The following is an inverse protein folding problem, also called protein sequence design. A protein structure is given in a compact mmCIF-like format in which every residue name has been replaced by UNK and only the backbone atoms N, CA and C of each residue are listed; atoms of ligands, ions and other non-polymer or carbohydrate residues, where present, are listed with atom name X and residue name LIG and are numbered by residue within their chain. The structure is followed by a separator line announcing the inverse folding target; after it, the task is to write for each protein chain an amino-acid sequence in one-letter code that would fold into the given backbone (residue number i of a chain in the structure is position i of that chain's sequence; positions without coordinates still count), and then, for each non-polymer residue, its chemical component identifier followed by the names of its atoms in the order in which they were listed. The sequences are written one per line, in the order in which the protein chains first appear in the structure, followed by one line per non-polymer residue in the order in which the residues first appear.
data_IF_429409608121
#
_entry.id   IF_429409608121
#
_cell.length_a   1.000
_cell.length_b   1.000
_cell.length_c   1.000
_cell.angle_alpha   90.00
_cell.angle_beta   90.00
_cell.angle_gamma   90.00
#
_symmetry.space_group_name_H-M   'P 1'
#
loop_
_entity.id
_entity.type
_entity.pdbx_description
1 polymer ?
#
# COMPACT_ATOMS: atom_id res chain seq x y z
N UNK A 1 -6.90 19.30 18.52
CA UNK A 1 -8.20 19.52 18.48
C UNK A 1 -8.97 19.39 16.87
N UNK A 2 -9.94 19.33 16.57
CA UNK A 2 -10.66 19.17 15.81
C UNK A 2 -11.56 20.98 15.00
N UNK A 3 -11.32 21.06 14.23
CA UNK A 3 -12.44 22.43 13.47
C UNK A 3 -13.16 21.61 12.72
N UNK A 4 -14.42 22.00 12.85
CA UNK A 4 -16.24 21.79 12.03
C UNK A 4 -16.10 22.95 11.50
N UNK A 5 -16.20 22.90 9.93
CA UNK A 5 -16.74 24.15 9.37
C UNK A 5 -18.04 23.69 8.78
N UNK A 6 -19.13 24.46 9.51
CA UNK A 6 -20.57 24.41 8.39
C UNK A 6 -20.75 25.43 7.72
N UNK A 7 -21.77 25.56 6.39
CA UNK A 7 -21.93 26.63 5.82
C UNK A 7 -23.48 25.91 5.86
N UNK A 8 -23.71 27.77 5.94
CA UNK A 8 -25.44 27.85 6.16
C UNK A 8 -26.14 28.12 4.56
N UNK A 9 -25.59 28.73 3.99
CA UNK A 9 -25.52 28.33 2.40
C UNK A 9 -25.38 26.74 1.56
N UNK A 10 -25.41 25.85 2.53
CA UNK A 10 -25.01 24.82 1.71
C UNK A 10 -25.89 23.51 2.78
N UNK A 11 -27.05 23.40 1.98
CA UNK A 11 -28.09 22.39 2.61
C UNK A 11 -27.48 21.12 3.16
N UNK A 12 -26.28 20.53 2.24
CA UNK A 12 -26.44 19.29 3.15
C UNK A 12 -24.84 19.20 4.35
N UNK A 13 -24.76 20.66 4.36
CA UNK A 13 -23.87 21.02 5.69
C UNK A 13 -24.80 21.32 6.66
N UNK A 14 -25.96 22.10 6.54
CA UNK A 14 -27.07 22.54 7.59
C UNK A 14 -27.42 20.99 8.07
N UNK A 15 -27.92 20.09 7.29
CA UNK A 15 -28.50 19.17 7.51
C UNK A 15 -27.55 18.10 8.70
N UNK A 16 -26.23 18.16 8.15
CA UNK A 16 -25.04 16.79 8.85
C UNK A 16 -24.65 17.85 10.12
N UNK A 17 -25.00 19.58 9.95
CA UNK A 17 -25.04 20.09 11.59
C UNK A 17 -25.21 20.05 12.53
N UNK A 18 -27.02 19.54 11.82
CA UNK A 18 -28.12 18.81 12.82
C UNK A 18 -28.16 17.65 13.62
N UNK A 19 -27.01 16.70 12.55
CA UNK A 19 -27.19 15.22 13.28
C UNK A 19 -25.82 15.27 14.03
N UNK A 20 -24.77 16.46 13.75
CA UNK A 20 -23.72 16.50 14.57
C UNK A 20 -24.15 17.10 16.22
N UNK A 21 -25.02 17.48 16.17
CA UNK A 21 -25.66 18.35 17.18
C UNK A 21 -26.44 17.02 17.82
N UNK A 22 -27.55 16.12 17.24
CA UNK A 22 -28.26 15.30 18.16
C UNK A 22 -27.16 14.10 18.34
N UNK A 23 -26.01 13.83 17.69
CA UNK A 23 -25.52 13.21 18.29
C UNK A 23 -24.56 12.89 19.26
N UNK A 24 -24.02 13.63 19.99
CA UNK A 24 -23.56 14.70 21.51
C UNK A 24 -23.61 15.58 22.19
N UNK A 25 -23.57 15.49 23.11
CA UNK A 25 -23.98 16.42 24.38
C UNK A 25 -23.11 17.99 23.79
N UNK A 26 -23.00 18.54 23.07
CA UNK A 26 -22.07 20.15 22.94
C UNK A 26 -22.47 20.92 24.21
N UNK A 27 -21.19 21.94 24.79
CA UNK A 27 -21.20 23.26 24.92
C UNK A 27 -21.60 23.94 23.98
N UNK A 28 -22.73 24.60 24.10
CA UNK A 28 -22.57 26.29 23.46
C UNK A 28 -21.97 27.41 24.35
N UNK A 29 -21.24 27.78 23.53
CA UNK A 29 -20.50 28.91 24.13
C UNK A 29 -21.21 30.52 23.34
N UNK A 30 -21.03 31.83 23.68
CA UNK A 30 -21.05 32.58 22.29
C UNK A 30 -20.05 33.51 22.47
N UNK A 31 -19.69 33.39 20.85
CA UNK A 31 -18.27 34.23 20.58
C UNK A 31 -18.75 35.51 19.90
N UNK A 32 -18.40 36.80 20.58
CA UNK A 32 -19.10 38.29 20.21
C UNK A 32 -17.50 38.88 20.09
N UNK A 33 -16.11 38.32 19.23
CA UNK A 33 -15.22 38.74 18.86
C UNK A 33 -15.54 38.61 17.88
N UNK A 34 -16.57 38.38 16.93
CA UNK A 34 -16.67 38.31 15.15
C UNK A 34 -18.24 38.46 14.93
N UNK A 35 -18.45 38.51 13.86
CA UNK A 35 -20.14 38.20 13.67
C UNK A 35 -20.79 37.16 13.45
N UNK A 36 -21.68 36.72 13.38
CA UNK A 36 -22.34 35.34 13.54
C UNK A 36 -22.53 34.74 11.64
N UNK A 37 -22.08 35.65 10.58
CA UNK A 37 -22.18 35.30 9.55
C UNK A 37 -20.91 34.68 9.44
N UNK A 38 -19.47 35.20 10.13
CA UNK A 38 -18.41 35.13 9.99
C UNK A 38 -17.72 33.58 11.37
N UNK A 39 -18.79 33.08 11.19
CA UNK A 39 -18.36 32.00 12.53
C UNK A 39 -18.12 32.41 13.79
N UNK A 40 -18.79 33.74 14.07
CA UNK A 40 -19.43 34.24 15.38
C UNK A 40 -20.20 33.58 16.29
N UNK A 41 -21.18 34.63 17.32
CA UNK A 41 -22.06 34.01 17.37
C UNK A 41 -22.16 32.87 18.25
N UNK A 42 -23.21 31.86 18.16
CA UNK A 42 -23.64 30.46 18.87
C UNK A 42 -21.96 29.40 18.18
N UNK A 43 -20.81 28.93 19.03
CA UNK A 43 -20.13 27.82 18.96
C UNK A 43 -20.44 26.73 19.63
N UNK A 44 -20.46 25.31 19.38
CA UNK A 44 -20.34 24.25 19.66
C UNK A 44 -19.38 23.79 20.14
N UNK A 45 -18.81 23.27 21.75
CA UNK A 45 -18.18 22.37 21.68
C UNK A 45 -18.03 21.07 22.33
N UNK A 46 -17.05 20.38 22.18
CA UNK A 46 -16.80 19.04 22.70
C UNK A 46 -15.59 18.88 22.93
N UNK A 47 -15.22 17.79 23.98
CA UNK A 47 -13.25 17.32 23.77
C UNK A 47 -13.14 17.16 22.67
N UNK A 48 -12.18 17.88 22.27
CA UNK A 48 -11.40 18.16 20.90
C UNK A 48 -11.52 18.36 19.76
N UNK A 49 -12.68 19.18 20.41
CA UNK A 49 -13.58 19.35 18.96
C UNK A 49 -14.38 20.75 19.57
N UNK A 50 -14.16 21.81 18.04
CA UNK A 50 -15.00 23.37 17.66
C UNK A 50 -15.58 23.22 16.78
N UNK A 51 -17.51 23.29 16.76
CA UNK A 51 -17.79 23.59 15.60
C UNK A 51 -18.42 25.12 15.31
N UNK A 52 -18.25 25.39 14.49
CA UNK A 52 -18.84 26.54 13.69
C UNK A 52 -19.78 27.22 12.50
N UNK A 53 -20.19 27.62 12.63
CA UNK A 53 -21.15 28.19 11.04
C UNK A 53 -20.71 29.20 10.66
N UNK A 54 -20.43 29.45 9.26
CA UNK A 54 -20.40 30.51 8.09
C UNK A 54 -21.48 30.64 7.36
N UNK A 55 -22.28 31.86 6.94
CA UNK A 55 -22.96 32.31 5.82
C UNK A 55 -22.62 31.94 4.52
N UNK A 56 -21.50 31.76 4.25
CA UNK A 56 -21.10 31.67 2.92
C UNK A 56 -20.56 30.45 2.97
N UNK A 57 -20.36 29.99 1.19
CA UNK A 57 -19.70 28.58 0.86
C UNK A 57 -18.82 28.05 1.61
N UNK A 58 -18.09 26.70 1.63
CA UNK A 58 -17.06 26.53 2.42
C UNK A 58 -15.62 27.07 1.43
N UNK A 59 -16.08 26.54 -0.07
CA UNK A 59 -15.15 27.19 -1.14
C UNK A 59 -14.90 28.04 -1.10
N UNK A 60 -15.40 28.81 -0.88
CA UNK A 60 -14.84 30.39 -0.93
C UNK A 60 -14.00 30.87 1.03
N UNK A 61 -13.77 29.86 1.75
CA UNK A 61 -13.57 30.35 2.98
C UNK A 61 -12.38 30.30 3.18
N UNK A 62 -11.10 31.24 2.02
CA UNK A 62 -9.70 31.04 2.49
C UNK A 62 -9.44 32.09 3.92
N UNK A 63 -8.57 31.38 4.62
CA UNK A 63 -7.73 31.35 5.85
C UNK A 63 -8.84 31.37 7.22
N UNK A 64 -9.93 30.06 6.78
CA UNK A 64 -11.03 29.79 7.84
C UNK A 64 -10.35 29.30 9.15
N UNK A 65 -9.62 28.64 8.78
CA UNK A 65 -8.76 27.57 10.18
C UNK A 65 -7.99 28.93 10.84
N UNK A 66 -8.19 29.91 10.80
CA UNK A 66 -7.80 31.14 12.07
C UNK A 66 -8.72 31.67 12.72
N UNK A 67 -9.51 31.26 12.56
CA UNK A 67 -11.06 31.30 13.38
C UNK A 67 -11.05 30.49 14.33
N UNK A 68 -10.63 29.19 14.27
CA UNK A 68 -10.64 28.20 15.41
C UNK A 68 -9.22 28.44 16.57
N UNK A 69 -9.93 28.08 17.92
CA UNK A 69 -8.30 27.87 18.62
C UNK A 69 -8.21 26.83 18.48
N UNK A 70 -6.06 26.88 18.32
CA UNK A 70 -5.74 25.62 18.67
C UNK A 70 -6.13 24.17 17.49
N UNK A 71 -6.43 24.22 16.51
CA UNK A 71 -6.50 23.06 16.08
C UNK A 71 -6.00 22.35 15.71
N UNK A 72 -5.57 21.41 15.38
CA UNK A 72 -4.96 20.50 14.46
C UNK A 72 -5.41 19.82 12.82
N UNK A 73 -6.44 20.14 12.70
CA UNK A 73 -7.23 19.14 11.68
C UNK A 73 -8.57 20.41 11.71
N UNK A 74 -8.89 20.87 10.36
CA UNK A 74 -9.93 21.41 9.88
C UNK A 74 -10.81 20.14 8.89
N UNK A 75 -12.19 20.42 9.24
CA UNK A 75 -13.02 19.53 8.55
C UNK A 75 -14.13 20.68 7.67
N UNK A 76 -14.00 20.56 6.75
CA UNK A 76 -15.84 21.14 5.79
C UNK A 76 -16.40 19.59 6.09
N UNK A 77 -18.20 20.05 6.02
CA UNK A 77 -19.21 19.58 6.06
C UNK A 77 -19.92 19.85 4.99
N UNK A 78 -19.74 19.10 4.12
CA UNK A 78 -20.18 19.93 2.53
C UNK A 78 -21.27 18.94 1.34
N UNK A 79 -21.89 19.76 1.10
CA UNK A 79 -22.46 18.59 -0.22
C UNK A 79 -21.53 18.53 -1.06
N UNK A 80 -21.63 16.80 -1.88
CA UNK A 80 -20.98 17.02 -3.16
C UNK A 80 -22.30 17.17 -3.97
N UNK A 81 -21.88 17.79 -5.41
CA UNK A 81 -22.77 17.59 -6.19
C UNK A 81 -22.73 17.27 -7.68
N UNK A 82 -23.85 15.91 -8.01
CA UNK A 82 -23.05 15.36 -9.36
C UNK A 82 -24.01 14.73 -9.58
N UNK A 83 -24.01 13.98 -10.88
CA UNK A 83 -24.78 12.77 -11.03
C UNK A 83 -24.64 11.52 -10.86
N UNK A 84 -23.81 10.83 -9.61
CA UNK A 84 -23.29 9.68 -9.43
C UNK A 84 -24.63 8.98 -8.25
N UNK A 85 -25.59 9.63 -7.86
CA UNK A 85 -26.42 8.98 -7.03
C UNK A 85 -26.08 8.69 -5.52
N UNK A 86 -26.43 8.44 -4.74
CA UNK A 86 -26.08 8.42 -3.31
C UNK A 86 -24.66 7.57 -3.02
N UNK A 87 -24.03 8.70 -2.65
CA UNK A 87 -22.50 8.78 -2.30
C UNK A 87 -22.02 9.56 -1.19
N UNK A 88 -20.84 9.08 -0.10
CA UNK A 88 -20.17 10.16 0.25
C UNK A 88 -18.97 9.99 0.25
N UNK A 89 -18.21 10.67 0.13
CA UNK A 89 -16.49 11.43 -0.15
C UNK A 89 -15.90 12.08 0.69
N UNK A 90 -14.86 11.83 0.45
CA UNK A 90 -13.69 12.79 0.94
C UNK A 90 -12.35 13.13 0.52
N UNK A 91 -11.94 14.35 0.30
CA UNK A 91 -10.74 14.91 -0.25
C UNK A 91 -10.28 15.95 -0.04
N UNK A 92 -8.95 16.18 -0.40
CA UNK A 92 -7.85 17.76 -0.08
C UNK A 92 -8.44 18.92 -1.14
N UNK A 93 -8.87 19.96 -0.62
CA UNK A 93 -9.00 21.26 -1.27
C UNK A 93 -7.76 21.39 -1.99
N UNK A 94 -7.79 22.39 -3.45
CA UNK A 94 -6.41 22.67 -4.11
C UNK A 94 -6.91 22.79 -5.79
N UNK A 95 -6.35 23.72 -6.60
CA UNK A 95 -6.41 23.89 -7.94
C UNK A 95 -4.65 23.60 -8.42
N UNK A 96 -4.50 22.53 -8.85
CA UNK A 96 -3.27 22.27 -10.31
C UNK A 96 -3.38 23.12 -10.77
N UNK A 97 -4.58 23.46 -11.98
CA UNK A 97 -4.34 24.65 -12.68
C UNK A 97 -5.30 25.81 -12.24
N UNK A 98 -6.29 26.33 -13.28
CA UNK A 98 -6.93 27.48 -12.79
C UNK A 98 -8.47 27.13 -11.58
N UNK A 99 -7.94 28.22 -10.42
CA UNK A 99 -9.28 28.31 -9.74
C UNK A 99 -10.46 28.58 -10.25
N UNK A 100 -11.33 28.06 -10.72
CA UNK A 100 -12.86 28.00 -11.26
C UNK A 100 -13.76 28.10 -10.11
N UNK A 101 -13.50 27.54 -8.85
CA UNK A 101 -14.04 27.31 -7.72
C UNK A 101 -13.70 27.19 -6.47
N UNK A 102 -13.64 28.72 -6.38
CA UNK A 102 -12.66 29.32 -5.03
C UNK A 102 -11.39 28.97 -4.96
N UNK A 103 -10.16 29.62 -3.66
CA UNK A 103 -9.15 29.34 -3.93
C UNK A 103 -8.03 30.46 -5.46
N UNK A 104 -6.75 29.60 -4.88
CA UNK A 104 -6.08 30.65 -5.71
C UNK A 104 -5.47 29.54 -7.25
N UNK A 105 -5.07 30.05 -8.29
CA UNK A 105 -4.58 29.09 -9.06
C UNK A 105 -3.25 28.59 -8.73
N UNK A 106 -3.43 27.20 -9.07
CA UNK A 106 -2.22 26.52 -8.36
C UNK A 106 -1.94 26.14 -7.41
N UNK A 107 -2.74 26.59 -6.57
CA UNK A 107 -2.65 27.03 -4.78
C UNK A 107 -3.08 25.44 -4.51
N UNK A 108 -2.96 25.06 -3.36
CA UNK A 108 -2.82 23.34 -2.79
C UNK A 108 -3.33 23.93 -1.26
N UNK A 109 -3.84 23.57 -0.88
CA UNK A 109 -4.43 23.52 1.30
C UNK A 109 -3.49 22.60 1.65
N UNK A 110 -3.30 22.74 3.07
CA UNK A 110 -2.40 21.56 3.32
C UNK A 110 -3.58 20.09 3.64
N UNK A 111 -2.99 18.70 2.56
CA UNK A 111 -3.81 18.14 2.94
C UNK A 111 -4.15 17.35 4.11
N UNK A 112 -4.34 16.19 4.81
CA UNK A 112 -4.60 15.34 5.66
C UNK A 112 -4.77 13.82 5.77
N UNK A 113 -3.95 13.56 4.80
CA UNK A 113 -3.51 11.95 4.50
C UNK A 113 -4.41 11.20 5.69
N UNK A 114 -3.70 11.03 6.85
CA UNK A 114 -4.31 9.64 7.96
C UNK A 114 -5.54 10.13 8.21
N UNK A 115 -6.40 11.31 8.70
CA UNK A 115 -7.45 11.92 8.99
C UNK A 115 -8.54 11.34 7.53
N UNK A 116 -7.81 11.83 6.52
CA UNK A 116 -9.13 11.08 5.34
C UNK A 116 -8.84 9.32 5.25
N UNK A 117 -8.03 8.79 5.09
CA UNK A 117 -7.86 7.18 5.60
C UNK A 117 -8.50 7.11 6.32
N UNK A 118 -8.66 7.44 7.67
CA UNK A 118 -9.52 7.32 8.75
C UNK A 118 -10.53 7.65 8.38
N UNK A 119 -11.56 8.77 8.09
CA UNK A 119 -12.79 9.17 7.58
C UNK A 119 -13.33 7.98 6.90
N UNK A 120 -12.79 7.81 5.34
CA UNK A 120 -12.97 7.11 4.66
C UNK A 120 -13.47 5.41 5.08
N UNK A 121 -12.69 5.01 5.89
CA UNK A 121 -12.85 3.84 6.76
C UNK A 121 -14.45 3.80 7.79
N UNK A 122 -14.43 5.52 8.15
CA UNK A 122 -15.88 5.86 8.86
C UNK A 122 -16.55 5.66 8.62
N UNK A 123 -16.89 5.87 7.52
CA UNK A 123 -18.05 6.75 6.14
C UNK A 123 -18.62 5.36 5.39
N UNK A 124 -17.32 4.00 5.47
CA UNK A 124 -17.38 2.96 5.07
C UNK A 124 -18.56 2.05 6.09
N UNK A 125 -17.90 2.16 7.31
CA UNK A 125 -18.46 1.52 8.41
C UNK A 125 -20.49 2.31 8.51
N UNK A 126 -20.36 3.66 8.20
CA UNK A 126 -21.43 4.17 8.34
C UNK A 126 -22.71 4.49 7.60
N UNK A 127 -22.23 4.16 6.33
CA UNK A 127 -22.60 4.06 4.88
C UNK A 127 -24.08 3.42 4.93
N UNK A 128 -25.36 4.23 4.59
CA UNK A 128 -26.61 3.14 4.62
C UNK A 128 -26.64 2.86 3.52
N UNK A 129 -27.67 1.56 3.68
CA UNK A 129 -27.98 0.65 2.40
C UNK A 129 -27.84 1.17 0.93
N UNK A 130 -27.10 1.26 -0.36
CA UNK A 130 -27.41 1.84 -1.39
C UNK A 130 -26.80 3.25 -1.62
N UNK A 131 -25.86 3.43 -0.55
CA UNK A 131 -24.70 4.51 -0.72
C UNK A 131 -23.59 3.71 -0.95
N UNK A 132 -22.48 4.21 -2.23
CA UNK A 132 -21.22 4.27 -2.47
C UNK A 132 -20.49 5.18 -1.63
N UNK A 133 -19.42 5.11 -1.63
CA UNK A 133 -18.58 5.20 -0.50
C UNK A 133 -16.74 5.39 -1.40
N UNK A 134 -16.47 6.83 -1.36
CA UNK A 134 -15.05 7.00 -2.09
C UNK A 134 -14.33 7.95 -1.81
N UNK A 135 -13.03 8.16 -2.19
CA UNK A 135 -12.28 9.31 -2.40
C UNK A 135 -12.69 10.15 -3.87
N UNK A 136 -11.64 11.42 -3.59
CA UNK A 136 -11.92 12.16 -4.75
C UNK A 136 -10.63 12.98 -5.03
N UNK A 137 -10.26 13.40 -6.43
CA UNK A 137 -9.33 14.48 -6.39
C UNK A 137 -9.02 15.29 -5.99
N UNK A 138 -7.90 15.88 -5.93
CA UNK A 138 -7.76 17.27 -5.41
C UNK A 138 -8.50 18.34 -6.26
N UNK A 139 -9.54 19.09 -5.85
CA UNK A 139 -10.25 20.49 -6.29
C UNK A 139 -10.84 21.30 -5.70
N UNK A 140 -10.92 22.11 -5.99
CA UNK A 140 -11.88 23.53 -5.61
C UNK A 140 -11.15 24.04 -4.51
N UNK A 141 -11.35 25.43 -4.02
CA UNK A 141 -11.62 26.01 -2.90
C UNK A 141 -11.73 25.35 -1.27
N UNK A 142 -11.17 26.54 -0.64
CA UNK A 142 -10.23 27.06 -0.28
C UNK A 142 -8.89 26.46 -0.56
N UNK A 143 -7.92 27.40 -0.46
CA UNK A 143 -6.65 26.87 -0.56
C UNK A 143 -5.82 27.50 0.08
N UNK A 144 -5.76 28.70 0.60
CA UNK A 144 -5.11 29.18 1.88
C UNK A 144 -5.23 28.68 3.19
N UNK A 145 -5.01 27.74 3.17
CA UNK A 145 -4.82 26.77 4.89
C UNK A 145 -4.06 26.66 5.35
N UNK A 146 -3.74 26.89 6.45
CA UNK A 146 -2.45 26.37 7.03
C UNK A 146 -2.50 25.06 7.79
N UNK A 147 -3.86 24.43 8.15
CA UNK A 147 -4.01 23.69 9.01
C UNK A 147 -4.22 22.79 7.96
N UNK A 148 -4.19 21.16 8.17
CA UNK A 148 -4.62 20.06 7.83
C UNK A 148 -5.50 19.95 7.51
N UNK A 149 -6.59 19.72 6.20
CA UNK A 149 -8.05 19.77 6.40
C UNK A 149 -8.36 19.17 4.65
N UNK A 150 -9.90 18.49 5.19
CA UNK A 150 -10.78 18.12 3.95
C UNK A 150 -11.62 18.35 3.96
N UNK A 151 -12.66 18.03 2.98
CA UNK A 151 -14.41 18.02 2.59
C UNK A 151 -14.16 16.29 3.08
N UNK A 152 -15.49 16.27 3.71
CA UNK A 152 -16.17 15.18 3.75
C UNK A 152 -17.44 15.56 3.62
N UNK A 153 -18.18 14.87 2.39
CA UNK A 153 -19.42 15.39 1.90
C UNK A 153 -20.45 14.26 1.67
N UNK A 154 -21.60 14.85 1.82
CA UNK A 154 -23.21 14.15 1.12
C UNK A 154 -23.66 14.52 -0.18
N UNK A 155 -23.87 13.49 -0.95
CA UNK A 155 -24.18 13.30 -2.57
C UNK A 155 -25.25 12.50 -2.41
N UNK A 156 -25.76 12.66 -3.89
CA UNK A 156 -24.63 14.15 -4.73
C UNK A 156 -26.30 14.83 -5.30
N UNK A 157 -27.28 14.81 -4.90
CA UNK A 157 -28.64 15.80 -5.24
C UNK A 157 -29.42 15.76 -4.23
N UNK A 158 -30.39 17.06 -4.27
CA UNK A 158 -31.68 17.23 -3.26
C UNK A 158 -31.96 16.17 -2.08
N UNK A 159 -32.03 14.86 -2.96
CA UNK A 159 -32.51 13.39 -2.40
C UNK A 159 -31.99 13.42 -1.36
N UNK A 160 -30.40 13.32 -1.65
CA UNK A 160 -29.72 12.76 -0.72
C UNK A 160 -29.35 14.01 0.41
N UNK A 161 -28.93 14.82 0.07
CA UNK A 161 -28.58 16.60 0.87
C UNK A 161 -29.88 16.53 2.38
N UNK A 162 -30.85 16.32 1.89
CA UNK A 162 -31.88 15.69 2.90
C UNK A 162 -32.35 14.34 3.54
N UNK A 163 -31.46 13.12 3.14
CA UNK A 163 -31.49 11.61 3.50
C UNK A 163 -30.81 12.08 5.40
N UNK A 164 -32.07 11.72 6.13
CA UNK A 164 -31.38 11.94 7.69
C UNK A 164 -30.07 10.80 8.04
N UNK A 165 -30.17 9.31 7.06
CA UNK A 165 -29.49 8.50 7.40
C UNK A 165 -27.84 8.82 6.75
N UNK A 166 -28.02 9.33 5.63
CA UNK A 166 -26.56 9.72 4.64
C UNK A 166 -25.60 11.00 5.55
N UNK A 167 -26.81 12.12 6.00
CA UNK A 167 -26.29 12.66 7.09
C UNK A 167 -25.84 12.43 8.18
N UNK A 168 -26.59 11.33 8.61
CA UNK A 168 -25.97 11.02 9.90
C UNK A 168 -24.29 10.03 9.81
N UNK A 169 -24.27 9.44 8.83
CA UNK A 169 -23.36 8.68 8.67
C UNK A 169 -22.07 9.73 8.71
N UNK A 170 -22.28 10.62 7.72
CA UNK A 170 -21.33 11.81 7.42
C UNK A 170 -20.44 12.20 9.09
N UNK A 171 -21.61 12.92 9.23
CA UNK A 171 -21.47 13.28 11.19
C UNK A 171 -20.97 12.38 12.17
N UNK A 172 -20.92 11.11 11.74
CA UNK A 172 -20.69 10.25 12.81
C UNK A 172 -18.73 9.83 12.20
N UNK A 173 -18.61 9.78 10.81
CA UNK A 173 -17.10 9.89 10.47
C UNK A 173 -16.19 10.79 10.73
N UNK A 174 -16.91 12.28 10.23
CA UNK A 174 -16.02 13.78 11.28
C UNK A 174 -15.61 13.61 12.92
N UNK A 175 -16.74 12.72 13.49
CA UNK A 175 -16.69 12.83 15.24
C UNK A 175 -15.98 11.41 15.38
N UNK A 176 -15.33 10.31 13.97
CA UNK A 176 -14.36 9.50 14.29
C UNK A 176 -12.95 10.37 14.22
N UNK A 177 -12.97 11.35 13.79
CA UNK A 177 -11.50 12.03 13.73
C UNK A 177 -10.74 12.72 14.60
N UNK A 178 -11.83 12.60 16.08
CA UNK A 178 -11.30 12.99 17.39
C UNK A 178 -9.86 12.50 17.61
N UNK A 179 -9.12 13.24 17.76
CA UNK A 179 -7.87 12.74 18.43
C UNK A 179 -6.97 11.60 17.67
N UNK A 180 -7.19 11.80 15.88
CA UNK A 180 -6.99 11.50 15.28
C UNK A 180 -5.46 12.27 14.64
N UNK A 181 -4.29 11.87 14.37
CA UNK A 181 -2.95 12.99 14.00
C UNK A 181 -3.50 12.59 12.53
N UNK A 182 -3.42 14.14 11.96
CA UNK A 182 -3.63 14.27 10.25
C UNK A 182 -2.97 14.04 9.72
N UNK A 183 -1.54 13.46 9.88
CA UNK A 183 -0.61 12.82 8.98
C UNK A 183 -0.56 11.46 9.16
N UNK A 184 0.52 11.03 7.57
CA UNK A 184 1.05 9.36 8.55
C UNK A 184 2.42 9.75 7.35
N UNK A 185 3.08 8.67 8.05
CA UNK A 185 4.40 8.37 7.55
C UNK A 185 4.48 8.07 6.15
N UNK A 186 3.84 6.97 6.08
CA UNK A 186 3.66 6.44 4.91
C UNK A 186 2.35 7.20 3.78
N UNK A 187 2.58 8.41 3.16
CA UNK A 187 1.67 8.87 2.05
C UNK A 187 2.22 9.08 1.16
N UNK A 188 1.47 8.90 0.27
CA UNK A 188 1.83 9.48 -1.12
C UNK A 188 0.83 10.50 -2.15
N UNK A 189 1.85 11.19 -2.95
CA UNK A 189 0.98 12.14 -3.65
C UNK A 189 0.31 11.19 -5.01
N UNK A 190 -0.87 11.05 -5.38
CA UNK A 190 -1.46 10.55 -6.29
C UNK A 190 -1.30 11.54 -7.46
N UNK A 191 -1.23 10.40 -9.21
CA UNK A 191 -1.02 11.64 -10.53
C UNK A 191 -1.80 10.63 -11.16
N UNK A 192 -2.84 11.29 -11.78
CA UNK A 192 -4.02 10.20 -12.98
C UNK A 192 -5.05 10.00 -12.86
N UNK A 193 -5.77 9.23 -13.28
CA UNK A 193 -7.26 8.99 -13.30
C UNK A 193 -7.98 9.88 -13.21
N UNK A 194 -9.67 9.65 -13.03
CA UNK A 194 -10.59 10.30 -13.03
C UNK A 194 -11.02 11.07 -11.85
N UNK A 195 -12.05 11.59 -11.49
CA UNK A 195 -12.20 12.71 -10.27
C UNK A 195 -12.89 11.65 -9.49
N UNK A 196 -12.94 10.27 -9.09
CA UNK A 196 -13.28 8.94 -8.31
C UNK A 196 -12.23 8.50 -8.01
N UNK A 197 -11.07 8.81 -8.41
CA UNK A 197 -9.58 8.24 -7.72
C UNK A 197 -9.46 6.46 -7.33
N UNK A 198 -10.02 5.55 -8.31
CA UNK A 198 -10.55 4.46 -7.47
C UNK A 198 -8.73 3.21 -7.27
N UNK A 199 -8.34 4.09 -7.96
CA UNK A 199 -6.21 3.37 -8.06
C UNK A 199 -6.10 3.78 -6.29
N UNK A 200 -6.13 4.90 -5.88
CA UNK A 200 -5.96 5.55 -4.69
C UNK A 200 -6.30 5.24 -3.80
N UNK A 201 -8.09 5.10 -3.60
CA UNK A 201 -8.72 4.40 -2.71
C UNK A 201 -8.42 3.04 -2.29
N UNK A 202 -8.45 2.01 -3.52
CA UNK A 202 -7.60 1.04 -3.24
C UNK A 202 -6.52 1.10 -2.39
N UNK A 203 -5.38 1.78 -2.30
CA UNK A 203 -4.34 1.74 -1.47
C UNK A 203 -4.74 2.11 -0.34
N UNK A 204 -5.66 3.14 -0.06
CA UNK A 204 -5.61 3.39 1.28
C UNK A 204 -6.49 2.06 2.08
N UNK A 205 -7.34 1.80 1.18
CA UNK A 205 -7.96 0.55 1.68
C UNK A 205 -7.33 -0.60 2.38
N UNK A 206 -6.51 -1.03 0.84
CA UNK A 206 -5.96 -2.43 1.03
C UNK A 206 -4.49 -2.73 1.78
N UNK A 207 -4.01 -1.07 2.66
CA UNK A 207 -2.31 -1.02 2.99
C UNK A 207 -2.64 0.44 4.27
N UNK A 208 -1.38 0.20 4.99
CA UNK A 208 -1.06 1.07 5.41
C UNK A 208 -1.20 2.94 5.01
N UNK A 209 -0.76 2.96 3.61
CA UNK A 209 -0.42 3.58 2.78
C UNK A 209 -1.35 4.66 2.90
N UNK A 210 -1.61 6.31 3.33
CA UNK A 210 -2.39 7.11 2.94
C UNK A 210 -2.19 7.91 1.85
N UNK A 211 -3.22 8.78 1.76
CA UNK A 211 -2.72 9.34 0.35
C UNK A 211 -3.24 10.88 0.58
N UNK A 212 -2.19 11.84 0.33
CA UNK A 212 -2.61 13.19 0.52
C UNK A 212 -3.34 13.70 -0.90
N UNK A 213 -2.62 14.61 -2.07
CA UNK A 213 -3.30 15.59 -2.88
C UNK A 213 -2.94 14.19 -3.85
N UNK A 214 -4.55 14.24 -4.65
CA UNK A 214 -4.36 13.67 -6.12
C UNK A 214 -4.41 14.21 -7.18
N UNK A 215 -3.95 14.72 -7.62
CA UNK A 215 -3.94 15.26 -9.35
C UNK A 215 -4.55 14.16 -10.54
N UNK A 216 -5.63 14.63 -10.38
CA UNK A 216 -6.47 13.95 -11.56
C UNK A 216 -6.41 14.31 -13.12
N UNK A 217 -6.94 13.57 -14.20
CA UNK A 217 -6.67 13.80 -15.25
C UNK A 217 -6.94 15.60 -15.89
N UNK A 218 -8.35 15.42 -16.21
CA UNK A 218 -8.70 17.13 -16.04
C UNK A 218 -7.57 18.16 -15.78
N UNK A 219 -7.05 18.44 -13.71
CA UNK A 219 -6.39 18.91 -13.52
C UNK A 219 -5.09 18.88 -13.95
N UNK A 220 -4.54 17.81 -13.93
CA UNK A 220 -3.52 18.37 -14.44
C UNK A 220 -3.35 18.86 -16.09
N UNK A 221 -4.31 18.07 -17.25
CA UNK A 221 -4.68 18.85 -18.18
C UNK A 221 -4.64 20.14 -18.43
N UNK A 222 -5.15 21.25 -17.25
CA UNK A 222 -5.30 22.30 -17.10
C UNK A 222 -4.33 23.38 -16.64
N UNK A 223 -3.04 22.28 -15.84
CA UNK A 223 -1.79 22.76 -15.39
C UNK A 223 -1.11 22.96 -16.09
N UNK A 224 -1.20 22.25 -17.62
CA UNK A 224 -0.04 21.97 -18.54
C UNK A 224 0.70 20.86 -18.35
N UNK A 225 2.00 21.37 -19.40
CA UNK A 225 3.02 20.35 -18.98
C UNK A 225 4.05 20.68 -17.96
N UNK A 226 4.17 19.31 -17.69
CA UNK A 226 4.55 19.23 -15.92
C UNK A 226 5.99 20.04 -15.78
N UNK A 227 6.96 19.93 -16.46
CA UNK A 227 8.28 20.80 -16.62
C UNK A 227 8.17 22.07 -16.90
N UNK A 228 7.51 22.91 -16.92
CA UNK A 228 6.87 24.40 -16.91
C UNK A 228 5.93 24.37 -15.79
N UNK A 229 5.72 23.33 -15.16
CA UNK A 229 4.97 23.93 -13.51
C UNK A 229 5.06 23.07 -12.38
N UNK A 230 6.57 23.30 -12.18
CA UNK A 230 7.22 22.56 -11.22
C UNK A 230 6.98 22.46 -9.88
N UNK A 231 6.76 24.34 -9.55
CA UNK A 231 6.39 24.09 -8.31
C UNK A 231 5.00 23.92 -8.29
N UNK A 232 4.06 23.55 -8.89
CA UNK A 232 2.80 22.83 -8.88
C UNK A 232 3.26 21.82 -7.71
N UNK A 233 3.76 21.08 -9.03
CA UNK A 233 4.24 19.81 -8.36
C UNK A 233 4.73 19.37 -6.99
N UNK A 234 5.96 20.14 -6.91
CA UNK A 234 6.48 20.73 -5.46
C UNK A 234 5.85 20.34 -4.41
N UNK A 235 4.85 21.20 -4.54
CA UNK A 235 3.63 21.94 -3.55
C UNK A 235 2.83 20.82 -3.28
N UNK A 236 2.43 20.12 -4.07
CA UNK A 236 1.58 18.96 -4.13
C UNK A 236 2.46 17.96 -3.03
N UNK A 237 3.92 17.53 -3.08
CA UNK A 237 4.41 17.09 -1.94
C UNK A 237 4.73 17.65 -0.98
N UNK A 238 4.63 18.72 -0.79
CA UNK A 238 4.86 19.94 0.19
C UNK A 238 3.58 19.69 1.14
N UNK A 239 2.65 19.88 0.66
CA UNK A 239 1.36 20.49 0.78
C UNK A 239 0.39 18.52 1.48
N UNK A 240 0.97 17.11 0.93
CA UNK A 240 1.07 15.98 1.30
C UNK A 240 1.97 16.08 2.38
N UNK A 241 3.18 16.25 2.76
CA UNK A 241 4.08 15.67 3.79
C UNK A 241 4.69 14.77 3.48
N UNK A 242 4.89 14.50 2.21
CA UNK A 242 5.64 13.43 1.40
C UNK A 242 6.70 13.21 0.59
N UNK A 243 7.46 12.10 0.76
CA UNK A 243 8.54 11.96 -1.26
C UNK A 243 8.15 11.40 -2.08
N UNK A 244 6.93 10.34 -1.88
CA UNK A 244 6.64 9.49 -2.66
C UNK A 244 5.58 9.81 -3.61
N UNK A 245 5.52 9.45 -4.61
CA UNK A 245 4.49 9.67 -5.87
C UNK A 245 4.43 7.96 -6.59
N UNK A 246 2.79 7.99 -6.77
CA UNK A 246 2.53 6.49 -7.14
C UNK A 246 1.41 7.62 -8.54
N UNK A 247 2.07 7.52 -9.95
CA UNK A 247 1.59 7.87 -11.24
C UNK A 247 0.45 7.00 -11.96
N UNK A 248 -0.51 7.34 -12.65
CA UNK A 248 -0.62 6.50 -13.83
C UNK A 248 -0.06 7.05 -14.93
N UNK A 249 0.24 5.92 -16.00
CA UNK A 249 1.01 6.12 -17.44
C UNK A 249 1.42 7.55 -17.53
N UNK A 250 1.82 8.27 -17.05
CA UNK A 250 2.39 9.51 -17.51
C UNK A 250 4.16 9.65 -17.29
N UNK A 251 5.53 8.88 -18.07
CA UNK A 251 6.76 8.93 -18.46
C UNK A 251 7.59 10.76 -18.08
N UNK A 252 6.72 11.53 -18.39
CA UNK A 252 7.11 13.07 -18.63
C UNK A 252 7.00 13.80 -17.26
N UNK A 253 6.27 13.04 -16.51
CA UNK A 253 5.07 13.77 -15.27
C UNK A 253 6.45 12.77 -14.46
N UNK A 254 6.88 11.48 -14.50
CA UNK A 254 7.59 10.92 -13.69
C UNK A 254 9.03 11.43 -13.54
N UNK A 255 9.77 11.59 -15.18
CA UNK A 255 11.03 12.45 -14.99
C UNK A 255 11.22 13.10 -14.25
N UNK A 256 10.22 14.16 -14.39
CA UNK A 256 9.73 15.54 -13.32
C UNK A 256 9.97 15.76 -12.22
N UNK A 257 9.12 14.90 -11.41
CA UNK A 257 8.99 14.38 -10.34
C UNK A 257 10.56 13.77 -9.66
N UNK A 258 11.09 13.19 -10.12
CA UNK A 258 12.43 12.48 -9.81
C UNK A 258 13.39 13.43 -10.32
N UNK A 259 13.37 14.35 -10.98
CA UNK A 259 14.72 15.65 -11.09
C UNK A 259 14.28 16.49 -9.75
N UNK A 260 13.08 16.69 -9.30
CA UNK A 260 12.81 17.76 -8.43
C UNK A 260 13.10 16.94 -7.03
N UNK A 261 13.90 15.87 -7.30
CA UNK A 261 14.27 14.86 -5.96
C UNK A 261 13.37 13.98 -5.22
N UNK A 262 11.91 13.49 -5.78
CA UNK A 262 10.71 12.85 -5.10
C UNK A 262 11.55 11.57 -5.84
N UNK A 263 10.52 10.53 -5.15
CA UNK A 263 10.43 9.28 -5.89
C UNK A 263 9.25 8.88 -6.64
N UNK A 264 9.00 8.62 -7.55
CA UNK A 264 8.45 7.60 -8.04
C UNK A 264 7.81 5.81 -7.53
N UNK A 265 6.92 5.77 -7.19
CA UNK A 265 6.88 4.32 -6.86
C UNK A 265 5.75 3.32 -7.57
N UNK A 266 6.27 2.15 -7.33
CA UNK A 266 4.72 1.68 -8.23
C UNK A 266 3.87 1.15 -7.38
N UNK A 267 2.79 0.39 -7.64
CA UNK A 267 2.03 -0.01 -6.87
C UNK A 267 2.16 -1.11 -6.60
N UNK A 268 2.99 -2.62 -7.24
CA UNK A 268 3.66 -3.11 -6.40
C UNK A 268 4.57 -3.16 -5.23
N UNK A 269 5.49 -1.83 -5.50
CA UNK A 269 6.04 -1.05 -4.17
C UNK A 269 5.37 -0.73 -3.16
N UNK A 270 3.90 -0.09 -2.99
CA UNK A 270 3.55 0.26 -2.30
C UNK A 270 3.06 -0.80 -1.16
N UNK A 271 2.41 -1.81 -2.19
CA UNK A 271 2.06 -3.56 -1.17
C UNK A 271 3.33 -3.79 -0.72
N UNK A 272 4.40 -4.03 -1.50
CA UNK A 272 5.13 -4.65 -0.55
C UNK A 272 6.19 -4.13 0.34
N UNK A 273 5.66 -2.76 0.64
CA UNK A 273 5.93 -1.68 1.64
C UNK A 273 5.29 -1.71 2.61
N UNK A 274 3.79 -2.42 2.51
CA UNK A 274 2.51 -1.95 3.53
C UNK A 274 3.50 -3.15 4.84
N UNK A 275 2.69 -2.35 6.09
CA UNK A 275 3.66 -3.04 7.52
C UNK A 275 5.07 -2.51 7.29
N UNK A 276 6.09 -2.60 6.36
CA UNK A 276 7.35 -2.38 6.84
C UNK A 276 7.77 -1.07 6.78
N UNK A 277 9.11 -0.81 7.99
CA UNK A 277 9.65 0.52 8.37
C UNK A 277 10.19 0.64 6.47
N UNK A 278 9.88 2.21 6.81
CA UNK A 278 10.71 2.55 5.46
C UNK A 278 12.29 2.65 5.66
N UNK A 279 12.39 3.23 6.83
CA UNK A 279 14.20 2.92 7.05
C UNK A 279 14.79 1.38 6.36
N UNK A 280 14.17 0.30 6.88
CA UNK A 280 14.33 -0.83 6.40
C UNK A 280 14.12 -1.03 4.76
N UNK A 281 13.19 -0.51 4.55
CA UNK A 281 13.09 -0.75 2.93
C UNK A 281 14.00 0.02 2.31
N UNK A 282 14.29 1.51 3.00
CA UNK A 282 15.32 2.19 2.08
C UNK A 282 16.92 1.48 2.55
N UNK A 283 17.02 1.15 3.28
CA UNK A 283 18.41 0.11 3.39
C UNK A 283 18.85 -1.27 2.75
N UNK A 284 17.63 -2.27 2.21
CA UNK A 284 17.67 -3.25 2.03
C UNK A 284 17.65 -2.86 0.16
N UNK A 285 16.59 -1.82 -0.47
CA UNK A 285 17.09 -1.35 -1.46
C UNK A 285 18.08 -1.17 -2.00
N UNK A 286 18.98 -0.42 -1.22
CA UNK A 286 20.19 0.05 -1.30
C UNK A 286 21.34 -1.19 -1.42
N UNK A 287 21.28 -1.75 0.04
CA UNK A 287 22.23 -2.76 -0.11
C UNK A 287 22.20 -4.45 -0.51
N UNK A 288 20.95 -4.59 -1.16
CA UNK A 288 20.64 -5.68 -1.67
C UNK A 288 20.04 -5.64 -3.19
N UNK A 289 19.32 -4.67 -3.47
CA UNK A 289 18.91 -4.49 -4.90
C UNK A 289 17.16 -3.65 -4.99
N UNK A 290 16.28 -2.96 -5.85
CA UNK A 290 15.34 -2.22 -5.71
C UNK A 290 14.18 -3.27 -5.57
N UNK A 291 12.98 -3.23 -4.82
CA UNK A 291 11.56 -3.88 -5.26
C UNK A 291 11.32 -3.71 -6.44
N UNK A 292 11.79 -3.05 -7.63
CA UNK A 292 11.24 -2.86 -8.85
C UNK A 292 12.11 -3.98 -9.70
N UNK A 293 13.34 -4.54 -9.01
CA UNK A 293 14.54 -5.43 -8.96
C UNK A 293 13.89 -6.72 -8.95
N UNK A 294 12.82 -7.39 -7.73
CA UNK A 294 12.54 -8.20 -7.29
C UNK A 294 13.43 -8.47 -5.93
N UNK A 295 13.37 -7.65 -5.42
CA UNK A 295 13.47 -7.58 -3.69
C UNK A 295 12.05 -7.48 -3.22
N UNK A 296 12.04 -8.60 -2.22
CA UNK A 296 10.39 -9.25 -1.78
C UNK A 296 10.84 -9.58 -0.49
N UNK A 297 10.14 -9.14 0.87
CA UNK A 297 10.16 -9.21 2.21
C UNK A 297 9.70 -10.38 2.64
N UNK A 298 10.56 -11.05 3.44
CA UNK A 298 9.68 -12.38 4.15
C UNK A 298 8.61 -11.94 5.56
N UNK A 299 8.64 -13.25 5.89
CA UNK A 299 7.96 -13.62 7.44
C UNK A 299 8.70 -12.93 8.94
N UNK A 300 9.89 -13.22 8.45
CA UNK A 300 10.71 -12.55 9.61
C UNK A 300 11.30 -10.99 9.89
N UNK A 301 10.57 -10.22 8.41
CA UNK A 301 10.47 -8.55 8.36
C UNK A 301 9.92 -8.42 10.03
N UNK A 302 10.39 -7.23 10.58
CA UNK A 302 9.94 -6.74 11.23
C UNK A 302 8.59 -5.81 11.14
N UNK A 303 7.29 -5.75 11.37
CA UNK A 303 6.13 -5.17 11.36
C UNK A 303 6.20 -3.39 11.87
N UNK A 304 5.79 -2.68 10.99
CA UNK A 304 5.42 -0.88 12.05
C UNK A 304 5.32 -1.30 13.32
N UNK A 305 4.06 -2.25 13.63
CA UNK A 305 3.21 -1.91 14.91
C UNK A 305 4.56 -2.91 15.83
N UNK A 306 5.56 -3.51 15.37
CA UNK A 306 6.60 -4.56 16.44
C UNK A 306 7.81 -3.60 17.35
N UNK A 307 6.98 -2.41 17.87
CA UNK A 307 7.71 -2.31 18.70
C UNK A 307 8.76 -2.96 19.92
N UNK A 308 8.00 -4.35 20.06
CA UNK A 308 8.41 -4.95 21.17
C UNK A 308 9.70 -6.16 21.02
N UNK A 309 10.83 -4.94 21.20
CA UNK A 309 12.01 -5.82 21.84
C UNK A 309 12.80 -6.88 21.84
N UNK A 310 12.57 -7.14 19.85
CA UNK A 310 13.04 -8.23 19.75
C UNK A 310 13.81 -8.37 18.59
N UNK A 311 13.53 -7.12 17.85
CA UNK A 311 14.56 -6.58 16.49
C UNK A 311 14.40 -4.78 16.65
N UNK A 312 15.29 -4.19 16.29
CA UNK A 312 15.54 -2.91 16.02
C UNK A 312 15.43 -2.61 14.57
N UNK A 313 14.25 -1.92 14.10
CA UNK A 313 14.57 -2.30 12.68
C UNK A 313 15.26 -1.01 11.45
N UNK A 314 16.32 -0.32 12.97
CA UNK A 314 17.35 0.77 12.56
C UNK A 314 18.79 -0.20 13.05
N UNK A 315 18.65 -1.41 13.60
CA UNK A 315 19.76 -1.84 13.83
C UNK A 315 20.71 -2.97 12.75
N UNK A 316 20.82 -2.55 11.47
CA UNK A 316 21.09 -2.73 10.35
C UNK A 316 22.34 -4.31 10.45
N UNK A 317 23.00 -4.16 11.64
CA UNK A 317 24.52 -5.31 11.66
C UNK A 317 23.48 -6.57 12.24
N UNK A 318 22.22 -6.51 13.05
CA UNK A 318 21.55 -7.70 13.14
C UNK A 318 21.35 -8.37 11.57
N UNK A 319 21.66 -7.89 10.56
CA UNK A 319 21.15 -8.52 9.17
C UNK A 319 22.52 -9.56 8.49
N UNK A 320 22.09 -11.01 8.87
CA UNK A 320 22.85 -11.70 7.59
C UNK A 320 22.72 -11.64 5.81
N UNK A 321 23.14 -11.50 5.06
CA UNK A 321 23.30 -11.51 3.92
C UNK A 321 23.71 -12.60 3.15
N UNK A 322 23.23 -13.55 2.61
CA UNK A 322 23.66 -15.07 2.13
C UNK A 322 23.29 -15.26 0.58
N UNK A 323 24.13 -15.83 0.03
CA UNK A 323 23.97 -16.09 -1.42
C UNK A 323 23.94 -18.05 -1.42
N UNK A 324 22.54 -18.34 -1.61
CA UNK A 324 22.26 -19.66 -2.11
C UNK A 324 22.86 -20.44 -3.05
N UNK A 325 23.96 -21.57 -3.21
CA UNK A 325 24.54 -21.79 -4.15
C UNK A 325 23.43 -22.04 -5.21
N UNK A 326 23.81 -21.62 -6.54
CA UNK A 326 23.10 -22.32 -7.80
C UNK A 326 22.99 -23.49 -8.06
N UNK A 327 23.81 -24.41 -7.89
CA UNK A 327 23.29 -25.58 -8.17
C UNK A 327 22.09 -26.34 -7.37
N UNK A 328 22.11 -25.89 -5.71
CA UNK A 328 21.47 -25.93 -4.59
C UNK A 328 20.20 -25.85 -4.91
N UNK A 329 19.97 -23.92 -5.68
CA UNK A 329 18.82 -23.70 -5.93
C UNK A 329 18.09 -24.29 -6.93
N UNK A 330 18.90 -24.48 -8.26
CA UNK A 330 17.98 -25.32 -9.33
C UNK A 330 17.64 -26.97 -8.88
N UNK A 331 18.28 -27.49 -7.95
CA UNK A 331 18.00 -28.76 -7.98
C UNK A 331 16.19 -28.55 -6.96
N UNK A 332 16.15 -28.07 -6.25
CA UNK A 332 15.19 -27.29 -5.04
C UNK A 332 14.18 -26.98 -6.43
N UNK A 333 14.11 -25.89 -6.61
CA UNK A 333 13.30 -25.24 -7.61
C UNK A 333 12.40 -26.47 -8.78
N UNK A 334 13.70 -27.52 -9.20
CA UNK A 334 13.18 -28.39 -10.16
C UNK A 334 12.64 -29.78 -9.68
N UNK A 335 12.38 -29.73 -8.00
CA UNK A 335 11.37 -30.71 -7.56
C UNK A 335 9.91 -29.49 -7.13
N UNK A 336 10.21 -28.32 -6.57
CA UNK A 336 8.76 -27.33 -6.19
C UNK A 336 9.08 -26.18 -5.86
N UNK A 337 9.41 -25.14 -6.93
CA UNK A 337 10.19 -24.09 -6.64
C UNK A 337 8.94 -23.18 -5.79
N UNK A 338 7.35 -23.81 -5.76
CA UNK A 338 6.46 -22.43 -4.83
C UNK A 338 6.51 -22.74 -3.35
N UNK A 339 7.15 -24.16 -3.36
CA UNK A 339 7.70 -24.65 -1.87
C UNK A 339 9.08 -23.92 -1.28
N UNK A 340 10.11 -23.83 -2.49
CA UNK A 340 11.21 -23.34 -1.95
C UNK A 340 11.33 -21.87 -1.92
N UNK A 341 10.42 -21.44 -2.55
CA UNK A 341 10.20 -19.77 -2.23
C UNK A 341 9.56 -20.17 -1.08
N UNK A 342 8.50 -20.20 -0.73
CA UNK A 342 7.24 -20.35 0.16
C UNK A 342 8.30 -20.75 1.52
N UNK A 343 9.46 -21.60 2.02
CA UNK A 343 10.26 -22.40 2.85
C UNK A 343 11.06 -20.96 3.16
N UNK A 344 11.73 -20.44 2.31
CA UNK A 344 13.28 -19.08 2.56
C UNK A 344 12.14 -18.17 2.67
N UNK A 345 11.07 -17.68 2.15
CA UNK A 345 10.94 -16.66 2.89
C UNK A 345 9.76 -16.87 4.45
N UNK A 346 9.55 -17.49 4.76
CA UNK A 346 9.60 -18.07 6.33
C UNK A 346 10.40 -17.71 7.53
N UNK A 347 11.40 -17.70 6.77
CA UNK A 347 13.04 -17.61 7.60
C UNK A 347 13.91 -15.83 7.10
N UNK A 348 13.45 -15.29 6.53
CA UNK A 348 13.45 -14.22 5.77
C UNK A 348 13.15 -12.98 6.13
N UNK A 349 14.04 -12.22 6.39
CA UNK A 349 13.34 -10.53 6.51
C UNK A 349 13.39 -10.12 4.98
N UNK A 350 14.29 -10.48 3.87
CA UNK A 350 14.42 -10.20 2.39
C UNK A 350 14.71 -11.90 1.92
N UNK A 351 13.83 -11.44 0.75
CA UNK A 351 14.60 -12.44 -0.21
C UNK A 351 14.36 -11.52 -2.18
N UNK A 352 15.62 -12.15 -2.59
CA UNK A 352 15.33 -11.84 -4.05
C UNK A 352 14.83 -12.48 -4.92
N UNK A 353 14.14 -11.98 -5.78
CA UNK A 353 13.35 -13.13 -6.83
C UNK A 353 13.19 -12.34 -8.18
N UNK A 354 13.07 -13.58 -9.11
CA UNK A 354 12.93 -13.04 -10.71
C UNK A 354 11.34 -13.31 -11.19
N UNK A 355 11.03 -13.39 -12.14
CA UNK A 355 9.52 -13.96 -12.77
C UNK A 355 8.51 -12.87 -12.53
N UNK A 356 8.94 -11.24 -11.45
CA UNK A 356 7.72 -10.77 -11.23
C UNK A 356 7.45 -11.20 -10.01
N UNK A 357 8.42 -12.27 -8.72
CA UNK A 357 7.99 -12.62 -7.45
C UNK A 357 8.00 -14.06 -7.66
N UNK A 358 7.81 -14.94 -8.51
CA UNK A 358 7.09 -16.23 -8.40
C UNK A 358 8.12 -16.76 -8.08
N UNK A 359 9.66 -16.97 -8.42
CA UNK A 359 10.75 -17.52 -8.75
C UNK A 359 12.02 -17.39 -7.89
N UNK A 360 12.40 -17.89 -6.71
CA UNK A 360 13.39 -17.75 -5.49
C UNK A 360 14.28 -17.32 -6.48
N UNK A 361 15.12 -16.29 -6.10
CA UNK A 361 16.81 -16.08 -6.65
C UNK A 361 17.95 -16.48 -5.52
N UNK A 362 19.05 -15.90 -5.99
CA UNK A 362 19.83 -16.67 -5.14
C UNK A 362 20.49 -15.54 -3.92
N UNK A 363 20.01 -14.40 -3.42
CA UNK A 363 20.13 -13.70 -2.11
C UNK A 363 19.19 -13.46 -1.37
N UNK A 364 19.68 -14.00 -0.12
CA UNK A 364 18.42 -14.07 1.38
C UNK A 364 19.08 -13.10 2.57
N UNK A 365 18.14 -12.43 2.78
CA UNK A 365 18.41 -11.97 4.44
C UNK A 365 17.81 -12.21 5.32
N UNK A 366 18.69 -12.74 6.16
CA UNK A 366 18.07 -12.97 7.34
C UNK A 366 18.44 -12.48 8.76
N UNK A 367 17.61 -12.53 9.54
CA UNK A 367 18.09 -11.94 11.15
C UNK A 367 18.98 -12.71 11.37
N UNK A 368 20.07 -12.23 12.76
CA UNK A 368 21.16 -12.46 13.21
C UNK A 368 20.90 -13.75 13.47
N UNK A 369 19.71 -13.50 14.25
CA UNK A 369 19.33 -14.75 15.02
C UNK A 369 19.31 -16.19 14.74
N UNK A 370 19.14 -16.13 13.52
CA UNK A 370 18.61 -17.15 12.09
C UNK A 370 19.89 -17.77 11.95
N UNK A 371 20.26 -18.95 12.66
CA UNK A 371 20.93 -20.08 12.09
C UNK A 371 21.09 -20.50 10.77
N UNK A 372 22.01 -20.16 9.53
CA UNK A 372 21.77 -20.36 8.35
C UNK A 372 22.22 -22.79 8.08
N UNK A 373 21.83 -22.95 9.09
CA UNK A 373 21.98 -24.33 9.69
C UNK A 373 20.43 -24.31 8.94
N UNK A 374 19.15 -23.72 9.75
CA UNK A 374 18.14 -24.21 9.31
C UNK A 374 17.67 -23.88 7.79
N UNK A 375 18.13 -22.91 7.03
CA UNK A 375 17.84 -22.42 5.77
C UNK A 375 18.50 -23.93 4.48
N UNK A 376 19.92 -24.20 5.48
CA UNK A 376 20.42 -25.67 4.61
C UNK A 376 19.24 -26.99 5.15
N UNK A 377 18.83 -27.18 6.12
CA UNK A 377 18.17 -28.39 6.48
C UNK A 377 16.48 -28.11 5.68
N UNK A 378 15.93 -26.72 5.37
CA UNK A 378 14.84 -26.28 4.35
C UNK A 378 15.37 -26.92 3.05
N UNK A 379 16.31 -26.57 2.69
CA UNK A 379 16.68 -27.23 0.90
C UNK A 379 16.31 -28.59 1.39
N UNK A 380 17.30 -29.47 2.38
CA UNK A 380 17.12 -30.74 2.61
C UNK A 380 16.43 -31.18 3.13
N UNK A 381 14.98 -31.22 2.83
CA UNK A 381 13.53 -30.87 3.17
C UNK A 381 13.14 -31.49 1.91
N UNK A 382 13.66 -30.06 1.07
CA UNK A 382 12.79 -29.85 -0.60
C UNK A 382 13.54 -31.45 -1.27
N UNK A 383 14.85 -31.78 -1.46
CA UNK A 383 15.42 -32.39 -1.78
C UNK A 383 14.95 -33.89 -1.52
N UNK A 384 15.04 -34.07 -0.12
CA UNK A 384 14.44 -35.60 -0.11
C UNK A 384 13.28 -35.99 -0.77
N UNK A 385 12.13 -34.72 -0.90
CA UNK A 385 10.80 -35.67 -2.02
C UNK A 385 11.47 -36.62 -3.05
N UNK A 386 12.68 -36.35 -3.78
CA UNK A 386 12.97 -36.79 -4.76
C UNK A 386 14.01 -37.83 -4.76
N UNK A 387 15.48 -36.93 -3.94
CA UNK A 387 16.57 -37.84 -3.39
C UNK A 387 16.58 -38.76 -2.21
N UNK A 388 17.59 -39.52 -1.76
CA UNK A 388 18.13 -39.78 -0.61
C UNK A 388 18.85 -39.11 -0.17
N UNK A 389 18.88 -38.04 1.16
CA UNK A 389 19.92 -37.04 0.95
C UNK A 389 20.58 -37.33 2.54
N UNK A 390 21.84 -37.10 2.35
CA UNK A 390 22.66 -36.85 3.56
C UNK A 390 23.36 -35.15 3.86
N UNK A 391 24.00 -35.31 4.82
CA UNK A 391 24.75 -34.08 5.05
C UNK A 391 26.27 -34.61 5.85
N UNK A 392 26.96 -33.69 4.84
CA UNK A 392 28.53 -34.05 5.21
C UNK A 392 29.24 -32.57 5.25
N UNK A 393 29.35 -32.45 6.43
CA UNK A 393 30.06 -30.79 7.25
C UNK A 393 29.26 -29.85 5.94
N UNK A 394 29.99 -29.20 5.50
CA UNK A 394 29.20 -28.52 4.35
C UNK A 394 28.87 -28.65 3.09
N UNK A 395 28.59 -29.88 3.05
CA UNK A 395 27.94 -30.90 1.55
C UNK A 395 26.86 -31.25 1.55
N UNK A 396 26.12 -30.71 0.65
CA UNK A 396 24.70 -31.77 0.89
C UNK A 396 24.73 -32.95 -0.44
N UNK A 397 24.45 -33.80 0.14
CA UNK A 397 24.76 -34.97 -0.68
C UNK A 397 23.53 -35.74 -1.27
N UNK A 398 22.73 -35.74 -2.21
CA UNK A 398 22.12 -36.13 -3.11
C UNK A 398 21.76 -37.33 -3.97
N UNK A 399 21.43 -38.70 -3.94
CA UNK A 399 21.45 -40.01 -4.35
C UNK A 399 19.88 -39.84 -5.17
N UNK A 400 20.65 -40.42 -6.09
CA UNK A 400 19.50 -40.24 -7.08
C UNK A 400 19.77 -41.92 -8.02
N UNK A 401 18.66 -42.99 -7.97
CA UNK A 401 18.42 -43.94 -8.25
C UNK A 401 17.61 -44.12 -9.70
N UNK A 402 19.01 -44.09 -10.87
CA UNK A 402 18.18 -43.11 -12.30
C UNK A 402 18.49 -44.67 -13.19
N UNK A 403 17.41 -45.03 -14.39
CA UNK A 403 17.90 -45.78 -15.26
C UNK A 403 19.16 -45.55 -15.89
N UNK A 404 19.59 -46.52 -16.13
CA UNK A 404 21.56 -46.81 -16.84
C UNK A 404 20.96 -47.15 -18.17
N UNK A 405 21.09 -46.47 -18.92
CA UNK A 405 20.82 -47.03 -20.40
C UNK A 405 22.19 -48.02 -20.70
N UNK A 406 23.42 -47.40 -20.03
CA UNK A 406 24.26 -48.35 -19.83
C UNK A 406 24.27 -49.47 -19.41
N UNK A 407 23.79 -50.08 -18.61
CA UNK A 407 23.19 -51.48 -17.51
C UNK A 407 22.35 -51.54 -18.48
N UNK A 408 21.20 -51.01 -19.12
CA UNK A 408 20.13 -51.76 -19.58
C UNK A 408 20.47 -52.85 -21.39
N UNK A 409 21.46 -52.04 -21.77
CA UNK A 409 22.29 -52.57 -22.86
C UNK A 409 23.47 -53.52 -22.81
N UNK A 410 23.69 -53.49 -21.74
CA UNK A 410 24.50 -54.88 -20.79
C UNK A 410 23.85 -55.93 -20.53
N UNK A 411 22.70 -55.78 -20.40
CA UNK A 411 21.09 -56.79 -20.25
C UNK A 411 21.11 -56.82 -21.16
N UNK A 412 21.41 -56.64 -22.48
CA UNK A 412 20.95 -57.32 -23.78
C UNK A 412 19.44 -56.41 -24.40
N UNK A 413 19.09 -55.18 -23.55
CA UNK A 413 17.68 -54.45 -23.80
C UNK A 413 18.30 -53.64 -24.61
N UNK A 414 17.58 -53.51 -26.40
CA UNK A 414 17.32 -52.44 -27.39
C UNK A 414 16.77 -51.20 -27.20
N UNK A 415 17.16 -50.23 -27.36
CA UNK A 415 16.61 -48.79 -27.65
C UNK A 415 15.21 -49.25 -28.41
N UNK A 416 14.23 -48.55 -27.77
CA UNK A 416 12.77 -48.85 -27.84
C UNK A 416 11.77 -49.32 -26.59
N UNK A 417 10.58 -50.23 -26.77
CA UNK A 417 9.43 -49.76 -26.24
C UNK A 417 10.20 -50.03 -24.89
N UNK A 418 10.71 -51.27 -24.94
CA UNK A 418 11.20 -52.22 -23.44
C UNK A 418 12.15 -51.51 -23.18
N UNK A 419 13.12 -50.74 -23.22
CA UNK A 419 13.99 -49.70 -23.24
C UNK A 419 12.91 -48.63 -22.03
N UNK A 420 12.16 -47.92 -22.96
CA UNK A 420 10.91 -47.03 -21.98
C UNK A 420 10.28 -47.66 -21.16
N UNK A 421 9.77 -48.80 -20.83
CA UNK A 421 9.46 -49.65 -20.21
C UNK A 421 10.02 -49.59 -19.04
N UNK A 422 11.20 -49.97 -19.14
CA UNK A 422 12.01 -50.08 -17.74
C UNK A 422 12.50 -48.62 -17.31
N UNK A 423 12.78 -47.58 -17.63
CA UNK A 423 12.87 -46.55 -17.60
C UNK A 423 11.71 -46.02 -16.77
N UNK A 424 10.64 -46.14 -17.28
CA UNK A 424 9.27 -45.76 -16.42
C UNK A 424 8.64 -46.82 -15.18
N UNK A 425 10.03 -47.76 -14.86
CA UNK A 425 10.02 -48.68 -13.74
C UNK A 425 9.09 -49.80 -13.63
N UNK A 426 9.05 -49.99 -15.20
CA UNK A 426 8.22 -51.39 -15.38
C UNK A 426 9.20 -52.53 -15.49
N UNK A 427 9.35 -54.14 -15.26
CA UNK A 427 9.85 -54.96 -15.66
C UNK A 427 9.38 -55.14 -17.39
N UNK A 428 10.74 -55.92 -17.79
CA UNK A 428 10.51 -56.44 -19.16
C UNK A 428 11.37 -57.90 -18.89
N UNK A 429 10.44 -58.26 -20.30
CA UNK A 429 11.16 -59.98 -20.84
C UNK A 429 11.93 -60.05 -22.19
N UNK A 430 13.02 -60.29 -21.97
CA UNK A 430 14.11 -60.43 -23.30
C UNK A 430 14.61 -61.70 -23.70
N UNK A 431 14.32 -62.45 -24.74
CA UNK A 431 15.10 -63.90 -24.63
C UNK A 431 15.10 -64.79 -23.33
N UNK A 432 13.87 -64.60 -22.71
CA UNK A 432 13.41 -65.83 -21.39
C UNK A 432 14.14 -65.64 -20.01
N UNK A 433 15.01 -63.96 -20.46
CA UNK A 433 15.18 -63.47 -19.34
C UNK A 433 14.69 -62.05 -19.08
N UNK A 434 14.52 -62.06 -17.02
CA UNK A 434 12.81 -61.19 -16.63
C UNK A 434 14.44 -60.25 -16.36
N UNK A 435 14.54 -59.12 -16.83
CA UNK A 435 14.99 -57.89 -16.22
C UNK A 435 14.26 -56.67 -15.77
N UNK A 436 14.48 -56.37 -14.21
CA UNK A 436 13.57 -55.38 -13.69
C UNK A 436 14.04 -54.08 -13.59
N UNK A 437 13.71 -52.94 -13.29
CA UNK A 437 13.90 -51.87 -13.12
C UNK A 437 15.20 -52.04 -12.35
N UNK A 438 15.53 -52.46 -10.87
CA UNK A 438 16.31 -52.48 -10.09
C UNK A 438 17.61 -53.06 -11.12
N UNK A 439 17.84 -53.83 -11.78
CA UNK A 439 18.76 -54.00 -12.63
C UNK A 439 19.71 -53.19 -13.40
N UNK A 440 18.69 -52.26 -14.09
CA UNK A 440 19.15 -51.15 -14.93
C UNK A 440 19.06 -50.09 -14.21
N UNK A 441 19.00 -49.85 -12.81
CA UNK A 441 19.36 -48.47 -12.10
C UNK A 441 20.89 -48.30 -11.60
N UNK A 442 21.16 -47.20 -11.67
CA UNK A 442 22.41 -46.49 -11.39
C UNK A 442 22.47 -45.51 -10.19
N UNK A 443 23.21 -46.14 -8.90
CA UNK A 443 22.88 -44.62 -8.38
C UNK A 443 24.11 -43.15 -8.61
N UNK A 444 23.21 -42.25 -9.00
CA UNK A 444 24.02 -41.08 -9.22
C UNK A 444 23.53 -40.42 -8.17
N UNK A 445 25.25 -39.59 -7.88
CA UNK A 445 25.50 -38.65 -6.45
C UNK A 445 25.36 -37.32 -6.96
N UNK A 446 24.56 -36.10 -6.18
CA UNK A 446 24.64 -34.84 -6.56
C UNK A 446 25.13 -34.36 -5.39
N UNK A 447 25.89 -33.66 -5.21
CA UNK A 447 26.95 -32.74 -4.53
C UNK A 447 27.01 -31.08 -4.23
N UNK A 448 26.23 -30.57 -3.48
CA UNK A 448 25.86 -28.99 -3.43
C UNK A 448 26.63 -28.56 -2.06
N UNK A 449 27.25 -27.22 -2.33
CA UNK A 449 27.72 -26.61 -1.33
C UNK A 449 26.60 -26.48 -0.02
N UNK A 450 26.41 -26.46 0.92
CA UNK A 450 25.57 -25.94 1.98
C UNK A 450 25.33 -24.36 2.26
N UNK A 451 24.25 -24.01 2.65
CA UNK A 451 24.14 -22.31 3.03
C UNK A 451 25.21 -21.97 4.03
#
# INVERSE_FOLDING_TARGET
MIGIVLSRADRASVHIGEQLRTLESWREEHDASRSDADGGGTVYRLDGVELREFEELHLHLDGVDSVFSDIDLLVFASRHAGETGPLLTAHPTGNFGPAEFGGHDRSLAQAAPNAQSTVLAALTEHAPDGYDVGLEGTHHGPTELTTPSLFVELGSDERQWNDPEGAQAVARAILALRSVDPNAEKTLVGFGGGHYVPRFERVVRDTEWSVGHVGVDWALAAMGAPEKHRSVLKRAFERSGTTYALVEDDPALERTIEELGYRTVSETWVRETDGIPLALVNHLERSVRPITDGLRFGDRCPSTDAVSGEFDPTDHDELSRIEIPADLLAAANGINHERTLSMVRSRAVAVTTTENGTKLDRIVVLPSTVDRNHLTEAFITILQRKYDVERDGENVIAHEDAFSPTLARQYGVPEGPAFGRLSNGQTVEIDDTIITPADVRERKTHMFSSI
#
